data_IF_698742441493
#
_entry.id   IF_698742441493
#
_cell.length_a   1.000
_cell.length_b   1.000
_cell.length_c   1.000
_cell.angle_alpha   90.00
_cell.angle_beta   90.00
_cell.angle_gamma   90.00
#
_symmetry.space_group_name_H-M   'P 1'
#
loop_
_entity.id
_entity.type
_entity.pdbx_description
1 polymer ?
#
# COMPACT_ATOMS: atom_id res chain seq x y z
N UNK A 1 -12.33 0.92 -98.24
CA UNK A 1 -13.71 2.21 -97.73
C UNK A 1 -14.49 0.71 -96.71
N UNK A 2 -14.68 1.36 -95.43
CA UNK A 2 -15.57 0.46 -94.63
C UNK A 2 -15.06 -0.48 -93.97
N UNK A 3 -14.69 -0.93 -92.46
CA UNK A 3 -15.08 0.06 -91.85
C UNK A 3 -14.21 -0.13 -90.52
N UNK A 4 -14.19 0.56 -89.40
CA UNK A 4 -14.21 0.62 -87.76
C UNK A 4 -14.88 -0.02 -87.12
N UNK A 5 -14.17 -0.97 -86.07
CA UNK A 5 -14.92 -1.77 -84.87
C UNK A 5 -13.99 -0.94 -83.66
N UNK A 6 -14.62 -0.17 -83.10
CA UNK A 6 -14.13 0.13 -81.76
C UNK A 6 -14.90 -1.22 -80.79
N UNK A 7 -14.20 -1.76 -80.12
CA UNK A 7 -14.06 -2.78 -79.03
C UNK A 7 -13.83 -1.65 -77.56
N UNK A 8 -15.20 -1.71 -76.73
CA UNK A 8 -15.18 -0.84 -75.40
C UNK A 8 -14.99 -1.99 -74.41
N UNK A 9 -13.80 -1.86 -73.77
CA UNK A 9 -13.36 -2.77 -72.62
C UNK A 9 -13.82 -1.51 -71.43
N UNK A 10 -15.08 -2.15 -70.48
CA UNK A 10 -15.83 -1.52 -69.37
C UNK A 10 -14.85 -1.89 -68.57
N UNK A 11 -14.25 -1.08 -67.85
CA UNK A 11 -13.54 -0.67 -66.64
C UNK A 11 -14.47 -0.99 -65.28
N UNK A 12 -14.28 -2.11 -64.88
CA UNK A 12 -14.46 -2.76 -63.26
C UNK A 12 -14.20 -1.56 -62.63
N UNK A 13 -14.60 -0.62 -61.89
CA UNK A 13 -13.91 0.10 -60.69
C UNK A 13 -14.66 -1.03 -59.37
N UNK A 14 -14.05 -2.06 -59.11
CA UNK A 14 -13.93 -2.44 -57.87
C UNK A 14 -14.52 -1.02 -56.38
N UNK A 15 -15.44 -0.84 -55.68
CA UNK A 15 -15.15 -0.31 -54.94
C UNK A 15 -14.82 -1.12 -53.71
N UNK A 16 -13.78 -1.04 -53.42
CA UNK A 16 -13.40 -1.88 -51.70
C UNK A 16 -14.46 -1.14 -50.66
N UNK A 17 -15.19 -2.18 -50.51
CA UNK A 17 -16.27 -1.68 -49.51
C UNK A 17 -15.02 -0.89 -47.82
N UNK A 18 -15.31 0.24 -47.36
CA UNK A 18 -15.22 -0.11 -45.87
C UNK A 18 -15.95 -0.15 -45.18
N UNK A 19 -14.94 -1.75 -44.71
CA UNK A 19 -16.05 -2.05 -43.68
C UNK A 19 -15.22 -1.64 -42.59
N UNK A 20 -16.12 -1.31 -41.74
CA UNK A 20 -15.68 -0.54 -40.18
C UNK A 20 -15.51 -1.42 -39.26
N UNK A 21 -14.50 -2.23 -39.42
CA UNK A 21 -13.47 -2.85 -38.50
C UNK A 21 -13.31 -2.49 -37.28
N UNK A 22 -14.01 -3.11 -36.42
CA UNK A 22 -13.80 -2.98 -35.14
C UNK A 22 -12.52 -3.47 -34.49
N UNK A 23 -11.67 -2.28 -34.63
CA UNK A 23 -10.14 -2.48 -34.24
C UNK A 23 -10.37 -3.75 -33.27
N UNK A 24 -10.01 -4.58 -32.50
CA UNK A 24 -9.60 -5.33 -31.36
C UNK A 24 -9.37 -4.56 -30.03
N UNK A 25 -10.08 -3.87 -29.41
CA UNK A 25 -9.70 -3.44 -28.46
C UNK A 25 -8.40 -4.15 -27.40
N UNK A 26 -7.03 -3.72 -27.57
CA UNK A 26 -5.72 -4.50 -27.20
C UNK A 26 -5.88 -3.93 -25.59
N UNK A 27 -6.69 -4.79 -24.92
CA UNK A 27 -6.46 -4.97 -23.51
C UNK A 27 -5.27 -4.82 -22.78
N UNK A 28 -4.87 -3.96 -22.23
CA UNK A 28 -3.49 -3.46 -21.11
C UNK A 28 -3.71 -4.76 -20.41
N UNK A 29 -2.37 -5.53 -20.36
CA UNK A 29 -2.21 -6.61 -19.38
C UNK A 29 -1.87 -6.57 -17.91
N UNK A 30 -1.65 -4.73 -17.82
CA UNK A 30 -1.63 -4.13 -17.00
C UNK A 30 -2.78 -4.01 -16.09
N UNK A 31 -3.68 -3.30 -16.82
CA UNK A 31 -4.77 -3.15 -16.59
C UNK A 31 -5.72 -4.55 -16.05
N UNK A 32 -5.86 -5.03 -17.01
CA UNK A 32 -6.42 -6.53 -16.49
C UNK A 32 -6.42 -7.08 -15.11
N UNK A 33 -4.89 -7.08 -14.78
CA UNK A 33 -4.30 -7.42 -13.63
C UNK A 33 -4.40 -6.74 -12.58
N UNK A 34 -4.20 -5.12 -12.51
CA UNK A 34 -5.11 -4.61 -11.69
C UNK A 34 -6.34 -4.58 -11.23
N UNK A 35 -7.40 -4.64 -11.95
CA UNK A 35 -8.36 -5.08 -11.98
C UNK A 35 -8.94 -6.24 -11.29
N UNK A 36 -7.88 -7.47 -11.42
CA UNK A 36 -7.78 -8.59 -10.88
C UNK A 36 -7.59 -8.67 -9.14
N UNK A 37 -6.29 -7.97 -8.79
CA UNK A 37 -6.11 -7.48 -7.79
C UNK A 37 -6.90 -6.35 -6.63
N UNK A 38 -7.60 -5.65 -7.15
CA UNK A 38 -9.02 -5.07 -6.80
C UNK A 38 -9.92 -5.72 -6.46
N UNK A 39 -10.34 -6.54 -7.43
CA UNK A 39 -11.00 -8.22 -6.48
C UNK A 39 -11.06 -8.58 -5.39
N UNK A 40 -8.98 -9.56 -5.72
CA UNK A 40 -8.87 -9.94 -4.91
C UNK A 40 -9.07 -9.52 -3.33
N UNK A 41 -8.50 -8.04 -3.36
CA UNK A 41 -8.01 -7.73 -2.45
C UNK A 41 -9.88 -7.20 -1.77
N UNK A 42 -10.87 -6.60 -2.25
CA UNK A 42 -12.15 -6.81 -1.60
C UNK A 42 -12.78 -7.99 -1.43
N UNK A 43 -12.36 -8.86 -2.02
CA UNK A 43 -13.09 -10.47 -1.50
C UNK A 43 -12.74 -10.81 -0.27
N UNK A 44 -11.09 -10.63 -0.16
CA UNK A 44 -10.55 -10.91 1.19
C UNK A 44 -11.41 -9.80 1.81
N UNK A 45 -11.31 -8.40 2.10
CA UNK A 45 -11.76 -7.92 3.33
C UNK A 45 -13.42 -8.57 3.40
N UNK A 46 -14.43 -8.66 2.54
CA UNK A 46 -16.10 -9.32 2.50
C UNK A 46 -15.72 -10.69 2.77
N UNK A 47 -15.04 -11.66 2.91
CA UNK A 47 -15.03 -13.12 2.64
C UNK A 47 -14.12 -13.24 4.20
N UNK A 48 -12.75 -12.43 4.50
CA UNK A 48 -12.28 -12.56 5.53
C UNK A 48 -10.98 -13.94 5.26
N UNK A 49 -10.91 -14.37 3.88
CA UNK A 49 -10.28 -15.18 2.60
C UNK A 49 -8.95 -14.95 2.90
N UNK A 50 -8.29 -15.65 3.56
CA UNK A 50 -6.58 -15.41 2.86
C UNK A 50 -6.33 -15.94 1.65
N UNK A 51 -6.70 -16.74 0.69
CA UNK A 51 -6.64 -17.14 -0.09
C UNK A 51 -6.23 -16.27 -1.78
N UNK A 52 -6.90 -15.01 -1.54
CA UNK A 52 -7.12 -14.23 -2.26
C UNK A 52 -5.90 -13.61 -2.49
N UNK A 53 -5.67 -13.25 -1.35
CA UNK A 53 -4.24 -12.18 -0.67
C UNK A 53 -2.97 -13.30 -1.38
N UNK A 54 -2.83 -14.34 -0.75
CA UNK A 54 -1.87 -15.47 -1.30
C UNK A 54 -1.65 -15.31 -2.95
N UNK A 55 -2.71 -15.61 -3.32
CA UNK A 55 -2.61 -14.88 -4.81
C UNK A 55 -1.60 -14.09 -5.21
N UNK A 56 -2.73 -12.76 -5.02
CA UNK A 56 -1.94 -11.45 -5.14
C UNK A 56 -0.61 -11.21 -4.69
N UNK A 57 0.09 -11.54 -3.77
CA UNK A 57 1.30 -11.69 -3.22
C UNK A 57 2.27 -12.33 -4.07
N UNK A 58 1.82 -13.42 -4.72
CA UNK A 58 2.65 -14.47 -5.60
C UNK A 58 2.52 -13.58 -7.23
N UNK A 59 1.87 -12.99 -7.35
CA UNK A 59 1.83 -12.72 -8.95
C UNK A 59 3.19 -11.73 -9.06
N UNK A 60 3.61 -12.05 -10.14
CA UNK A 60 4.66 -10.98 -11.24
C UNK A 60 4.21 -9.70 -11.40
N UNK A 61 4.79 -8.68 -11.44
CA UNK A 61 4.31 -7.67 -11.70
C UNK A 61 5.73 -6.96 -12.99
N UNK A 62 5.19 -7.31 -13.82
CA UNK A 62 6.50 -6.84 -14.83
C UNK A 62 6.07 -5.88 -15.68
N UNK A 63 6.19 -4.14 -14.54
CA UNK A 63 6.41 -3.42 -14.66
C UNK A 63 7.57 -2.23 -14.20
N UNK A 64 8.15 -1.88 -14.80
CA UNK A 64 9.36 -1.27 -14.79
C UNK A 64 9.23 0.37 -14.79
N UNK A 65 8.61 0.99 -15.85
CA UNK A 65 8.68 2.21 -15.97
C UNK A 65 7.75 3.33 -14.86
N UNK A 66 8.22 3.99 -14.30
CA UNK A 66 8.34 5.50 -13.66
C UNK A 66 7.04 6.21 -14.02
N UNK A 67 6.48 6.19 -15.26
CA UNK A 67 5.50 7.13 -16.12
C UNK A 67 4.10 6.70 -15.88
N UNK A 68 3.98 4.76 -15.65
CA UNK A 68 2.98 4.60 -15.86
C UNK A 68 2.21 4.21 -14.54
N UNK A 69 1.10 5.09 -14.01
CA UNK A 69 0.35 5.24 -12.99
C UNK A 69 -0.26 3.67 -12.36
N UNK A 70 -0.24 2.80 -13.33
CA UNK A 70 -0.80 1.00 -13.16
C UNK A 70 0.35 0.49 -12.57
N UNK A 71 1.48 0.71 -12.15
CA UNK A 71 2.34 0.61 -11.75
C UNK A 71 2.66 0.23 -10.08
N UNK A 72 2.52 1.74 -9.88
CA UNK A 72 2.88 1.84 -8.16
C UNK A 72 1.09 1.31 -7.68
N UNK A 73 0.07 1.41 -8.34
CA UNK A 73 -0.71 0.33 -7.98
C UNK A 73 -0.66 -0.70 -7.78
N UNK A 74 -0.10 -1.69 -8.87
CA UNK A 74 -0.04 -2.63 -8.78
C UNK A 74 0.84 -3.33 -7.45
N UNK A 75 2.06 -3.05 -7.35
CA UNK A 75 2.68 -2.69 -6.20
C UNK A 75 2.34 -2.77 -4.77
N UNK A 76 1.69 -1.63 -4.84
CA UNK A 76 0.86 -1.23 -3.78
C UNK A 76 -0.30 -2.10 -3.40
N UNK A 77 -1.09 -2.76 -3.95
CA UNK A 77 -1.88 -3.91 -3.84
C UNK A 77 -1.05 -5.29 -3.32
N UNK A 78 0.32 -5.37 -3.73
CA UNK A 78 0.53 -6.38 -3.37
C UNK A 78 1.32 -6.24 -2.60
N UNK A 79 2.02 -5.07 -1.73
CA UNK A 79 2.55 -4.69 -0.41
C UNK A 79 1.51 -5.27 0.40
N UNK A 80 0.03 -4.31 0.28
CA UNK A 80 -1.14 -4.45 1.17
C UNK A 80 -1.32 -5.85 1.28
N UNK A 81 -1.22 -6.93 0.28
CA UNK A 81 -1.66 -8.47 0.20
C UNK A 81 -0.42 -8.96 1.54
N UNK A 82 0.63 -8.64 1.25
CA UNK A 82 1.90 -9.28 2.13
C UNK A 82 1.92 -8.97 3.48
N UNK A 83 1.37 -7.55 3.45
CA UNK A 83 1.31 -6.73 4.81
C UNK A 83 0.35 -7.76 5.63
N UNK A 84 -1.05 -8.24 5.12
CA UNK A 84 -1.96 -8.95 5.27
C UNK A 84 -2.04 -10.58 5.93
N UNK A 85 -0.84 -10.93 5.25
CA UNK A 85 -0.26 -12.09 5.41
C UNK A 85 1.22 -12.04 6.53
N UNK A 86 1.37 -11.54 7.19
CA UNK A 86 2.70 -11.35 8.30
C UNK A 86 2.07 -11.79 9.82
N UNK A 87 1.18 -13.16 9.89
CA UNK A 87 0.93 -13.57 11.01
C UNK A 87 -0.04 -14.72 10.85
N UNK A 88 0.18 -15.60 9.89
CA UNK A 88 -0.40 -16.83 9.22
C UNK A 88 0.43 -18.35 10.65
N UNK A 89 1.04 -17.79 11.13
CA UNK A 89 1.35 -19.11 12.65
C UNK A 89 2.53 -19.76 11.73
N UNK A 90 2.71 -19.50 10.39
CA UNK A 90 4.39 -19.49 10.24
C UNK A 90 5.30 -18.72 10.39
N UNK A 91 6.53 -18.96 11.00
CA UNK A 91 7.15 -17.90 11.43
C UNK A 91 7.76 -17.54 9.74
N UNK A 92 8.36 -18.38 8.87
CA UNK A 92 9.14 -18.32 7.57
C UNK A 92 7.90 -17.48 6.97
N UNK A 93 7.02 -18.03 6.48
CA UNK A 93 6.12 -16.88 5.95
C UNK A 93 5.95 -15.78 5.76
N UNK A 94 5.69 -15.81 7.82
CA UNK A 94 5.56 -14.56 8.22
C UNK A 94 6.54 -13.44 8.23
N UNK A 95 8.10 -13.89 7.82
CA UNK A 95 8.98 -13.12 7.55
C UNK A 95 8.70 -12.95 6.30
N UNK A 96 8.43 -13.73 5.30
CA UNK A 96 8.87 -13.22 4.06
C UNK A 96 7.93 -12.57 3.69
N UNK A 97 6.35 -12.79 3.91
CA UNK A 97 5.47 -11.47 4.23
C UNK A 97 5.94 -9.95 4.24
N UNK A 98 6.55 -10.15 5.36
CA UNK A 98 7.10 -8.84 5.92
C UNK A 98 7.99 -7.97 4.88
N UNK A 99 8.79 -9.04 4.79
CA UNK A 99 9.83 -8.41 3.63
C UNK A 99 9.17 -8.02 2.04
N UNK A 100 8.28 -8.61 1.90
CA UNK A 100 7.45 -8.82 0.85
C UNK A 100 6.90 -6.75 0.87
N UNK A 101 6.11 -7.16 1.70
CA UNK A 101 5.34 -5.97 2.31
C UNK A 101 6.21 -4.24 2.03
N UNK A 102 7.21 -4.37 2.57
CA UNK A 102 8.27 -3.38 3.01
C UNK A 102 8.82 -3.15 1.43
N UNK A 103 9.31 -4.11 1.15
CA UNK A 103 10.05 -3.89 -1.19
C UNK A 103 9.28 -3.36 -1.59
N UNK A 104 7.73 -3.45 -1.84
CA UNK A 104 6.49 -3.62 -2.44
C UNK A 104 6.34 -2.23 -2.26
N UNK A 105 5.88 -1.31 -0.80
CA UNK A 105 5.62 -0.27 -0.48
C UNK A 105 6.89 0.22 -1.21
N UNK A 106 7.88 0.31 -0.58
CA UNK A 106 9.15 0.94 -1.66
C UNK A 106 9.10 1.13 -2.91
N UNK A 107 8.96 -0.20 -3.95
CA UNK A 107 8.54 0.11 -5.02
C UNK A 107 7.91 1.19 -5.50
N UNK A 108 6.92 1.11 -4.84
CA UNK A 108 5.67 1.56 -5.24
C UNK A 108 5.87 3.15 -5.32
N UNK A 109 6.42 3.52 -3.99
CA UNK A 109 7.09 4.59 -3.82
C UNK A 109 7.96 5.51 -4.99
N UNK A 110 8.76 4.68 -5.00
CA UNK A 110 9.75 5.16 -6.22
C UNK A 110 8.98 5.22 -7.62
N UNK A 111 7.67 4.65 -7.64
CA UNK A 111 6.99 4.47 -9.11
C UNK A 111 6.40 5.62 -9.43
N UNK A 112 5.83 6.57 -8.25
CA UNK A 112 5.12 7.50 -7.95
C UNK A 112 5.26 8.62 -9.52
N UNK A 113 4.38 9.15 -10.23
CA UNK A 113 4.90 10.16 -11.11
C UNK A 113 5.07 11.50 -9.64
N UNK A 114 5.71 12.48 -11.06
CA UNK A 114 6.18 13.84 -10.48
C UNK A 114 5.75 14.45 -11.46
N UNK A 115 4.86 15.33 -10.73
CA UNK A 115 4.45 15.77 -9.01
C UNK A 115 3.45 14.50 -8.62
N UNK A 116 3.68 13.43 -7.86
CA UNK A 116 2.90 12.71 -7.12
C UNK A 116 0.83 13.25 -7.03
N UNK A 117 0.24 12.89 -6.86
CA UNK A 117 -0.89 13.22 -6.33
C UNK A 117 -0.46 13.01 -4.65
N UNK A 118 -0.59 14.05 -3.76
CA UNK A 118 -0.28 14.04 -2.63
C UNK A 118 -0.91 12.67 -1.86
N UNK A 119 -1.74 12.69 -2.05
CA UNK A 119 -2.96 11.70 -1.57
C UNK A 119 -2.53 9.87 -1.71
N UNK A 120 -1.82 9.74 -2.99
CA UNK A 120 -1.92 8.15 -3.28
C UNK A 120 0.20 7.65 -2.42
N UNK A 121 0.95 9.22 -2.27
CA UNK A 121 2.31 9.15 -1.56
C UNK A 121 1.76 8.83 -0.09
N UNK A 122 1.01 9.82 0.34
CA UNK A 122 0.69 9.89 1.97
C UNK A 122 0.04 7.96 2.44
N UNK A 123 -0.79 7.72 2.06
CA UNK A 123 -1.39 6.18 1.70
C UNK A 123 -0.46 5.31 1.43
N UNK A 124 0.78 4.89 0.24
CA UNK A 124 1.54 4.33 0.66
C UNK A 124 3.12 4.33 1.55
N UNK A 125 3.29 5.62 2.00
CA UNK A 125 3.95 5.49 3.54
C UNK A 125 3.35 5.40 4.76
N UNK A 126 1.96 5.30 4.46
CA UNK A 126 1.13 5.20 5.98
C UNK A 126 1.43 3.56 5.72
N UNK A 127 1.39 2.52 4.49
CA UNK A 127 1.70 1.87 4.65
C UNK A 127 2.57 0.85 4.86
N UNK A 128 4.13 1.76 4.40
CA UNK A 128 5.19 1.58 4.25
C UNK A 128 5.92 1.18 6.42
N UNK A 129 5.22 2.71 6.59
CA UNK A 129 5.02 2.50 8.18
C UNK A 129 4.80 1.64 9.10
N UNK A 130 3.27 0.88 8.24
CA UNK A 130 2.87 -0.34 8.86
C UNK A 130 3.60 -1.32 8.82
N UNK A 131 4.06 -1.70 7.57
CA UNK A 131 4.82 -2.68 7.30
C UNK A 131 6.22 -2.88 8.04
N UNK A 132 6.65 -1.45 8.32
CA UNK A 132 8.42 -1.75 9.35
C UNK A 132 7.61 -1.58 10.61
N UNK A 133 6.61 -1.16 11.02
CA UNK A 133 6.29 -1.15 12.58
C UNK A 133 6.37 -2.88 12.70
N UNK A 134 5.48 -3.50 11.72
CA UNK A 134 5.40 -4.85 12.25
C UNK A 134 6.79 -5.59 11.54
N UNK A 135 7.97 -5.34 10.85
CA UNK A 135 9.20 -6.00 10.94
C UNK A 135 9.90 -5.60 12.07
N UNK A 136 9.58 -4.55 12.46
CA UNK A 136 10.63 -3.64 13.65
C UNK A 136 10.14 -5.01 15.41
N UNK A 137 8.61 -4.92 15.09
CA UNK A 137 7.96 -6.13 16.31
C UNK A 137 8.38 -7.36 16.42
N UNK A 138 8.79 -7.91 15.26
CA UNK A 138 9.53 -9.53 14.59
C UNK A 138 10.37 -9.54 13.83
N UNK A 139 11.68 -8.98 13.83
CA UNK A 139 12.66 -8.89 13.08
C UNK A 139 12.92 -10.67 13.02
N UNK A 140 13.28 -10.51 11.73
CA UNK A 140 13.74 -11.93 11.21
C UNK A 140 15.27 -12.33 11.56
N UNK A 141 16.20 -13.38 11.82
CA UNK A 141 17.45 -13.42 12.45
C UNK A 141 18.42 -12.64 11.43
N UNK A 142 19.20 -11.56 12.40
CA UNK A 142 20.20 -10.71 11.88
C UNK A 142 19.90 -9.46 11.09
N UNK A 143 18.59 -9.28 11.51
CA UNK A 143 18.08 -7.80 10.77
C UNK A 143 18.35 -7.29 11.90
N UNK A 144 19.00 -5.73 11.41
CA UNK A 144 19.58 -4.58 12.06
C UNK A 144 18.62 -4.16 12.24
N UNK A 145 18.38 -4.33 13.45
CA UNK A 145 17.31 -3.01 14.38
C UNK A 145 17.31 -1.85 14.41
N UNK A 146 19.03 -1.11 14.14
CA UNK A 146 18.89 0.52 14.24
C UNK A 146 18.66 0.75 13.05
N UNK A 147 19.14 0.25 11.74
CA UNK A 147 18.79 -0.23 10.27
C UNK A 147 17.19 0.34 10.44
N UNK A 148 16.26 -0.37 10.80
CA UNK A 148 14.62 -0.51 10.49
C UNK A 148 14.27 0.52 11.61
N UNK A 149 14.55 1.02 12.45
CA UNK A 149 14.35 2.06 12.88
C UNK A 149 14.70 3.54 12.44
N UNK A 150 15.51 3.55 11.73
CA UNK A 150 16.21 4.66 11.09
C UNK A 150 15.14 4.81 9.87
N UNK A 151 14.88 3.89 8.79
CA UNK A 151 13.68 3.44 8.33
C UNK A 151 12.39 3.96 8.59
N UNK A 152 12.10 3.47 9.69
CA UNK A 152 10.53 4.19 9.98
C UNK A 152 10.96 5.42 10.55
N UNK A 153 11.71 6.20 11.24
CA UNK A 153 11.90 7.04 11.23
C UNK A 153 11.84 8.16 10.21
N UNK A 154 12.57 7.62 9.19
CA UNK A 154 12.59 8.53 7.98
C UNK A 154 10.87 8.83 6.96
N UNK A 155 10.21 7.30 7.27
CA UNK A 155 9.07 6.77 6.18
C UNK A 155 8.22 8.10 7.58
N UNK A 156 8.26 8.27 9.02
CA UNK A 156 7.42 9.02 9.05
C UNK A 156 7.32 10.42 9.48
N UNK A 157 8.74 10.92 8.99
CA UNK A 157 9.06 12.15 8.76
C UNK A 157 8.59 12.54 7.24
N UNK A 158 8.72 11.75 6.28
CA UNK A 158 8.13 11.73 5.13
C UNK A 158 6.46 12.26 5.04
N UNK A 159 6.28 10.97 6.01
CA UNK A 159 4.11 11.50 6.40
C UNK A 159 3.84 13.05 6.61
N UNK A 160 4.78 13.59 7.79
CA UNK A 160 4.62 14.25 8.31
C UNK A 160 5.10 15.65 7.42
N UNK A 161 5.12 15.27 6.22
CA UNK A 161 5.69 16.08 5.13
C UNK A 161 4.71 16.41 4.31
N UNK A 162 3.97 15.59 3.61
CA UNK A 162 2.59 15.32 3.20
C UNK A 162 1.21 16.53 4.11
N UNK A 163 0.44 17.26 3.15
CA UNK A 163 -0.70 18.36 4.25
C UNK A 163 -1.30 16.84 5.02
N UNK A 164 -1.47 15.58 4.40
CA UNK A 164 -2.99 14.68 4.66
C UNK A 164 -2.11 13.94 5.88
N UNK A 165 -0.70 13.57 5.30
CA UNK A 165 0.23 12.67 6.21
C UNK A 165 0.60 13.39 7.97
N UNK A 166 0.36 14.50 8.09
CA UNK A 166 0.58 14.90 10.03
C UNK A 166 -0.41 14.07 10.64
N UNK A 167 -1.71 13.56 10.37
CA UNK A 167 -2.44 13.13 11.53
C UNK A 167 -1.37 11.29 11.67
N UNK A 168 -1.61 10.90 10.34
CA UNK A 168 -0.80 9.76 10.63
C UNK A 168 0.57 9.64 11.18
N UNK A 169 1.35 10.33 10.99
CA UNK A 169 2.75 10.68 11.49
C UNK A 169 2.80 11.00 13.10
N UNK A 170 1.50 11.33 13.37
CA UNK A 170 1.45 11.87 15.07
C UNK A 170 0.73 10.12 15.70
N UNK A 171 0.12 9.62 15.19
CA UNK A 171 -0.53 8.05 15.27
C UNK A 171 0.67 7.26 15.28
N UNK A 172 1.99 6.93 14.35
CA UNK A 172 3.15 6.89 14.56
C UNK A 172 3.57 6.58 15.41
N UNK A 173 4.01 7.72 15.82
CA UNK A 173 4.68 8.24 16.98
C UNK A 173 4.21 7.76 18.50
N UNK A 174 3.15 8.22 18.46
CA UNK A 174 2.16 7.74 19.50
C UNK A 174 2.21 6.16 19.83
N UNK A 175 2.15 5.55 18.97
CA UNK A 175 1.42 3.87 18.97
C UNK A 175 3.38 3.71 19.47
N UNK A 176 4.50 3.77 18.74
CA UNK A 176 6.21 3.75 18.93
C UNK A 176 5.97 3.99 20.71
N UNK A 177 5.97 4.83 21.19
CA UNK A 177 5.92 5.64 22.64
C UNK A 177 5.00 4.76 23.67
N UNK A 178 3.96 4.39 22.80
CA UNK A 178 3.13 3.36 23.57
C UNK A 178 3.62 1.98 23.82
N UNK A 179 4.14 1.54 22.49
CA UNK A 179 4.55 0.08 22.82
C UNK A 179 5.61 0.24 23.59
N UNK A 180 6.50 1.03 23.31
CA UNK A 180 7.95 0.99 24.01
C UNK A 180 7.81 0.92 25.87
N UNK A 181 7.07 1.94 25.96
CA UNK A 181 6.52 2.09 27.45
C UNK A 181 5.63 0.48 28.10
N UNK A 182 5.07 0.09 27.27
CA UNK A 182 4.78 -1.15 27.77
C UNK A 182 4.70 -2.58 28.04
N UNK A 183 5.78 -2.52 26.87
CA UNK A 183 7.23 -3.61 26.61
C UNK A 183 8.24 -2.83 27.90
N UNK A 184 8.33 -1.89 28.59
CA UNK A 184 9.26 -1.88 29.47
C UNK A 184 10.66 -1.51 28.65
N UNK A 185 9.93 -0.75 27.73
CA UNK A 185 11.69 -0.29 26.96
C UNK A 185 11.84 0.93 27.11
N UNK A 186 11.20 1.74 28.47
CA UNK A 186 11.93 3.10 28.90
C UNK A 186 12.28 2.65 30.05
N UNK A 187 12.65 3.65 30.84
CA UNK A 187 13.20 3.62 32.15
C UNK A 187 11.50 3.54 33.30
N UNK A 188 11.30 3.06 34.29
CA UNK A 188 10.39 3.07 34.91
C UNK A 188 9.88 4.53 35.30
N UNK A 189 10.68 5.34 35.79
CA UNK A 189 10.37 6.59 35.54
C UNK A 189 9.45 7.48 34.43
N UNK A 190 9.66 6.97 33.62
CA UNK A 190 9.13 7.44 32.05
C UNK A 190 8.45 7.03 31.58
N UNK A 191 7.59 5.71 31.87
CA UNK A 191 6.55 5.24 32.04
C UNK A 191 5.30 6.11 32.00
N UNK A 192 5.23 6.84 32.82
CA UNK A 192 3.94 7.41 33.02
C UNK A 192 3.32 8.97 31.81
N UNK A 193 5.02 9.36 31.93
CA UNK A 193 4.94 10.62 30.90
C UNK A 193 5.24 10.31 29.58
N UNK A 194 5.58 8.50 28.96
CA UNK A 194 5.19 8.04 27.77
C UNK A 194 3.93 8.02 27.22
N UNK A 195 3.35 7.42 28.31
CA UNK A 195 1.86 6.81 27.79
C UNK A 195 0.97 8.17 27.80
N UNK A 196 0.75 9.08 28.52
CA UNK A 196 0.05 10.12 28.67
C UNK A 196 0.65 11.16 27.69
N UNK A 197 1.85 11.52 26.94
CA UNK A 197 2.25 11.84 26.05
C UNK A 197 1.85 10.91 24.22
N UNK A 198 1.84 9.92 24.42
CA UNK A 198 1.30 9.17 23.36
C UNK A 198 -0.23 8.91 23.61
N UNK A 199 -0.86 9.09 24.47
CA UNK A 199 -2.27 9.18 24.59
C UNK A 199 -2.97 10.55 24.58
N UNK A 200 -2.38 11.78 24.23
CA UNK A 200 -2.00 13.22 24.01
C UNK A 200 -2.23 13.62 22.00
N UNK A 201 -2.01 12.54 22.03
CA UNK A 201 -1.38 12.56 20.33
C UNK A 201 -2.53 11.82 19.46
N UNK A 202 -3.22 10.86 19.87
CA UNK A 202 -4.48 10.59 19.42
C UNK A 202 -5.58 10.79 19.23
N UNK A 203 -5.98 12.66 19.68
CA UNK A 203 -6.93 12.62 19.64
C UNK A 203 -7.14 13.06 17.35
N UNK A 204 -8.36 12.47 17.05
CA UNK A 204 -8.59 12.42 15.63
C UNK A 204 -8.72 14.34 15.32
N UNK A 205 -8.31 14.65 14.11
CA UNK A 205 -8.54 15.57 13.52
C UNK A 205 -9.59 15.88 12.51
N UNK A 206 -10.04 16.79 11.90
CA UNK A 206 -11.45 16.73 10.63
C UNK A 206 -10.06 15.55 9.58
N UNK A 207 -8.89 15.76 9.53
CA UNK A 207 -7.98 15.05 8.30
C UNK A 207 -8.07 13.65 9.17
N UNK A 208 -8.01 13.11 9.45
CA UNK A 208 -8.14 11.31 9.97
C UNK A 208 -8.87 10.51 9.02
N UNK A 209 -8.93 9.63 8.27
CA UNK A 209 -9.82 8.91 7.46
C UNK A 209 -10.71 8.12 8.99
N UNK A 210 -11.66 7.40 8.37
CA UNK A 210 -12.69 7.05 9.36
C UNK A 210 -11.61 5.56 9.86
N UNK A 211 -10.59 4.65 9.09
CA UNK A 211 -9.72 3.43 9.47
C UNK A 211 -9.04 3.94 10.35
N UNK A 212 -7.94 5.38 10.75
CA UNK A 212 -7.01 5.85 10.84
C UNK A 212 -7.44 6.17 12.46
N UNK A 213 -8.88 7.08 12.37
CA UNK A 213 -9.73 6.98 13.61
C UNK A 213 -10.27 6.03 14.30
N UNK A 214 -10.52 5.00 14.09
CA UNK A 214 -10.71 3.73 14.74
C UNK A 214 -9.42 3.04 15.48
N UNK A 215 -8.13 3.16 14.11
CA UNK A 215 -7.02 2.87 15.03
C UNK A 215 -6.13 3.77 16.09
N UNK A 216 -6.40 5.19 16.11
CA UNK A 216 -6.24 5.76 17.06
C UNK A 216 -6.80 5.54 18.19
N UNK A 217 -8.61 5.43 17.98
CA UNK A 217 -9.18 4.88 19.64
C UNK A 217 -8.60 3.98 20.30
N UNK A 218 -8.79 3.00 19.12
CA UNK A 218 -8.01 1.17 20.14
C UNK A 218 -6.56 1.56 20.59
N UNK A 219 -5.65 2.27 20.43
CA UNK A 219 -4.31 2.39 20.62
C UNK A 219 -4.77 3.45 22.05
N UNK A 220 -5.97 4.49 21.81
CA UNK A 220 -5.91 5.05 23.15
C UNK A 220 -6.96 4.21 24.31
N UNK A 221 -7.45 3.47 23.88
CA UNK A 221 -8.00 2.46 24.81
C UNK A 221 -7.25 1.15 25.08
N UNK A 222 -6.02 0.77 24.44
CA UNK A 222 -5.03 -0.17 24.89
C UNK A 222 -4.13 0.73 26.34
N UNK A 223 -3.91 2.31 25.77
CA UNK A 223 -2.95 3.11 26.81
C UNK A 223 -3.88 3.08 28.03
N UNK A 224 -5.47 3.81 27.57
CA UNK A 224 -5.80 3.94 29.23
C UNK A 224 -6.11 2.63 29.80
N UNK A 225 -6.37 0.95 29.32
CA UNK A 225 -6.42 0.31 29.98
C UNK A 225 -5.43 -0.23 30.75
N UNK A 226 -3.57 -0.09 30.06
CA UNK A 226 -2.63 -0.63 30.75
C UNK A 226 -2.31 0.27 31.63
N UNK A 227 -2.58 1.98 31.31
CA UNK A 227 -2.46 2.78 32.74
C UNK A 227 -2.96 2.55 34.05
N UNK A 228 -4.25 1.99 33.47
CA UNK A 228 -4.95 1.73 34.81
C UNK A 228 -4.81 0.31 35.32
N UNK A 229 -4.11 -0.52 34.74
CA UNK A 229 -3.94 -1.62 35.54
C UNK A 229 -2.17 -1.16 36.62
N UNK A 230 -1.83 -0.51 36.01
CA UNK A 230 -0.75 0.03 36.59
C UNK A 230 -0.17 1.23 37.49
N UNK A 231 -2.14 1.71 38.10
CA UNK A 231 -1.70 2.39 39.00
C UNK A 231 -1.58 4.12 38.67
N UNK A 232 -1.99 4.10 37.06
CA UNK A 232 -1.24 5.71 36.55
C UNK A 232 -2.63 6.29 36.42
N UNK A 233 -2.93 7.72 36.76
CA UNK A 233 -3.77 8.26 36.67
C UNK A 233 -3.76 9.00 35.24
#
# INVERSE_FOLDING_TARGET
MITKALARGAALVAIAGCTTGTVPFVTDPSVTQLQRMKQASDNARTTGSRAPLRAMAAEQINCERRSDTLCEELYGYRASACAQLTNTGDAAQDAASRQCAVSDYERAIALLPDPPADRDRTKLLAGLADALKTMRSQPAPGTDAAALTQRFDDTVAKLQAQPDGKTYARYFRADEQAVRAMNGRVPPAEVRPALRNARSQLTPDAGASADLSKRMGTLANSIDNFSAAKGCP
#
